data_IF_262241947518
#
_entry.id   IF_262241947518
#
_cell.length_a   1.000
_cell.length_b   1.000
_cell.length_c   1.000
_cell.angle_alpha   90.00
_cell.angle_beta   90.00
_cell.angle_gamma   90.00
#
_symmetry.space_group_name_H-M   'P 1'
#
loop_
_entity.id
_entity.type
_entity.pdbx_description
1 polymer ?
#
# COMPACT_ATOMS: atom_id res chain seq x y z
N UNK A 1 16.19 8.05 10.65
CA UNK A 1 14.97 6.51 11.23
C UNK A 1 14.59 5.63 10.29
N UNK A 2 13.83 4.90 9.72
CA UNK A 2 12.86 4.62 8.87
C UNK A 2 11.65 4.09 9.55
N UNK A 3 10.88 3.92 8.78
CA UNK A 3 9.67 4.03 9.01
C UNK A 3 9.31 2.42 8.11
N UNK A 4 8.23 1.63 8.71
CA UNK A 4 7.58 0.51 7.94
C UNK A 4 6.28 0.74 7.89
N UNK A 5 5.33 0.76 6.86
CA UNK A 5 3.77 0.82 7.17
C UNK A 5 3.55 -0.44 6.77
N UNK A 6 2.81 -1.04 7.09
CA UNK A 6 1.46 -2.04 6.41
C UNK A 6 0.21 -1.90 5.78
N UNK A 7 0.04 -1.94 4.71
CA UNK A 7 -1.57 -1.44 4.35
C UNK A 7 -2.38 -2.74 3.42
N UNK A 8 -3.29 -2.70 4.59
CA UNK A 8 -4.19 -3.44 4.12
C UNK A 8 -5.52 -3.36 2.85
N UNK A 9 -5.46 -3.81 1.77
CA UNK A 9 -6.89 -3.84 0.66
C UNK A 9 -7.73 -5.22 0.82
N UNK A 10 -8.84 -4.98 0.47
CA UNK A 10 -9.72 -6.08 0.78
C UNK A 10 -10.65 -5.96 -1.00
N UNK A 11 -10.03 -6.12 -2.36
CA UNK A 11 -10.34 -5.95 -3.43
C UNK A 11 -12.00 -6.79 -4.00
N UNK A 12 -13.10 -6.50 -4.10
CA UNK A 12 -14.30 -6.50 -4.70
C UNK A 12 -13.92 -8.35 -5.42
N UNK A 13 -15.14 -9.24 -5.12
CA UNK A 13 -15.43 -9.96 -6.14
C UNK A 13 -14.71 -9.84 -7.17
N UNK A 14 -13.98 -10.59 -7.95
CA UNK A 14 -13.95 -10.50 -9.71
C UNK A 14 -12.60 -9.21 -9.88
N UNK A 15 -12.33 -8.19 -9.01
CA UNK A 15 -11.64 -7.13 -8.81
C UNK A 15 -10.20 -7.61 -8.61
N UNK A 16 -9.61 -8.79 -8.05
CA UNK A 16 -8.49 -8.87 -7.44
C UNK A 16 -6.94 -8.75 -8.75
N UNK A 17 -7.44 -9.08 -9.42
CA UNK A 17 -6.34 -9.43 -10.60
C UNK A 17 -6.01 -7.76 -11.00
N UNK A 18 -7.16 -6.71 -11.23
CA UNK A 18 -7.49 -5.84 -11.52
C UNK A 18 -6.58 -4.92 -10.79
N UNK A 19 -6.94 -4.84 -9.48
CA UNK A 19 -6.49 -4.31 -8.34
C UNK A 19 -4.74 -4.23 -8.39
N UNK A 20 -4.31 -5.95 -8.51
CA UNK A 20 -3.07 -6.12 -8.40
C UNK A 20 -2.28 -5.59 -9.00
N UNK A 21 -2.92 -5.70 -10.50
CA UNK A 21 -1.88 -4.82 -12.00
C UNK A 21 -1.67 -3.44 -11.67
N UNK A 22 -3.12 -3.25 -10.89
CA UNK A 22 -2.67 -1.57 -11.23
C UNK A 22 -1.86 -1.03 -9.81
N UNK A 23 -1.54 -1.95 -9.05
CA UNK A 23 -1.01 -1.42 -7.71
C UNK A 23 0.91 -1.80 -8.28
N UNK A 24 0.88 -3.26 -9.13
CA UNK A 24 2.22 -3.07 -10.00
C UNK A 24 2.93 -2.11 -10.60
N UNK A 25 1.82 -1.36 -11.38
CA UNK A 25 2.35 -0.55 -12.38
C UNK A 25 2.58 1.02 -11.48
N UNK A 26 1.07 0.90 -10.69
CA UNK A 26 1.67 2.23 -9.55
C UNK A 26 3.07 2.17 -9.14
N UNK A 27 3.34 1.17 -8.48
CA UNK A 27 4.94 0.88 -7.65
C UNK A 27 5.76 1.25 -8.85
N UNK A 28 5.71 0.43 -10.14
CA UNK A 28 7.22 0.74 -11.55
C UNK A 28 6.78 2.30 -11.89
N UNK A 29 5.65 2.90 -11.90
CA UNK A 29 5.29 4.45 -12.26
C UNK A 29 6.32 4.97 -11.53
N UNK A 30 6.44 5.06 -10.24
CA UNK A 30 7.36 5.70 -9.16
C UNK A 30 8.45 6.07 -9.25
N UNK A 31 9.18 5.43 -9.97
CA UNK A 31 10.76 4.80 -10.68
C UNK A 31 11.77 4.71 -9.24
N UNK A 32 11.21 3.66 -8.14
CA UNK A 32 12.06 4.00 -7.48
C UNK A 32 13.80 3.67 -7.72
N UNK A 33 14.41 4.36 -8.11
CA UNK A 33 15.96 3.87 -8.02
C UNK A 33 16.73 3.53 -6.89
N UNK A 34 16.15 2.70 -5.72
CA UNK A 34 16.50 2.31 -4.57
C UNK A 34 16.28 0.66 -4.57
N UNK A 35 16.77 0.05 -3.96
CA UNK A 35 16.48 -1.83 -3.77
C UNK A 35 14.83 -1.03 -3.44
N UNK A 36 14.27 -2.18 -3.81
CA UNK A 36 13.38 -2.19 -3.42
C UNK A 36 12.64 -2.17 -1.72
N UNK A 37 12.14 -1.87 -1.55
CA UNK A 37 11.41 -0.95 -0.35
C UNK A 37 10.04 -1.36 0.10
N UNK A 38 9.38 -2.22 -0.84
CA UNK A 38 7.99 -1.62 -1.34
C UNK A 38 7.87 -3.27 -1.45
N UNK A 39 6.33 -3.88 -1.14
CA UNK A 39 6.30 -5.55 -1.58
C UNK A 39 5.19 -5.68 -1.53
N UNK A 40 4.83 -6.22 -2.39
CA UNK A 40 2.98 -6.33 -1.89
C UNK A 40 2.74 -8.25 -2.13
N UNK A 41 1.73 -8.43 -1.49
CA UNK A 41 1.51 -9.96 -1.10
C UNK A 41 0.20 -10.07 -1.09
N UNK A 42 -0.61 -11.06 -1.69
CA UNK A 42 -1.87 -11.37 -1.53
C UNK A 42 -2.01 -12.46 -0.60
N UNK A 43 -2.69 -12.26 0.47
CA UNK A 43 -3.06 -13.12 1.41
C UNK A 43 -4.79 -13.46 1.53
N UNK A 44 -5.27 -14.62 1.38
CA UNK A 44 -6.83 -14.56 1.12
C UNK A 44 -7.22 -13.92 -0.38
N UNK A 45 -8.25 -13.25 0.49
CA UNK A 45 -9.22 -12.24 -0.39
C UNK A 45 -8.69 -10.77 -0.05
N UNK A 46 -7.30 -10.58 0.43
CA UNK A 46 -6.31 -9.46 0.60
C UNK A 46 -5.39 -9.19 -0.26
N UNK A 47 -5.25 -7.92 -0.51
CA UNK A 47 -4.15 -7.51 -0.54
C UNK A 47 -3.13 -6.76 0.10
N UNK A 48 -2.03 -6.66 0.33
CA UNK A 48 -1.38 -6.02 1.86
C UNK A 48 0.43 -5.50 0.83
N UNK A 49 0.19 -4.36 0.91
CA UNK A 49 1.36 -3.35 0.69
C UNK A 49 1.70 -3.04 2.09
N UNK A 50 3.64 -3.66 1.74
CA UNK A 50 4.32 -3.45 2.51
C UNK A 50 5.34 -2.23 2.47
N UNK A 51 5.90 -1.41 3.18
CA UNK A 51 6.70 -0.30 2.37
C UNK A 51 7.77 -0.02 3.62
N UNK A 52 8.69 0.61 2.84
CA UNK A 52 9.79 0.96 3.70
C UNK A 52 10.49 2.17 3.64
N UNK A 53 10.41 3.35 4.37
CA UNK A 53 10.68 4.76 3.92
C UNK A 53 11.56 5.20 5.36
N UNK A 54 12.69 6.43 4.46
CA UNK A 54 12.63 7.36 5.69
C UNK A 54 11.71 8.16 6.31
N UNK A 55 11.82 8.26 7.33
CA UNK A 55 10.58 9.43 7.94
C UNK A 55 10.50 10.82 7.60
N UNK A 56 11.53 11.26 6.83
CA UNK A 56 11.26 12.60 6.19
C UNK A 56 10.72 12.33 4.79
N UNK A 57 10.57 11.23 3.99
CA UNK A 57 10.03 11.06 3.05
C UNK A 57 8.86 10.19 3.18
N UNK A 58 8.56 9.48 4.27
CA UNK A 58 7.29 8.83 4.27
C UNK A 58 6.11 9.63 4.26
N UNK A 59 5.98 11.08 4.64
CA UNK A 59 4.82 11.41 4.44
C UNK A 59 4.48 12.34 3.27
N UNK A 60 5.49 12.10 2.26
CA UNK A 60 5.44 12.43 0.39
C UNK A 60 4.82 11.25 0.14
N UNK A 61 5.32 9.93 0.42
CA UNK A 61 5.00 8.88 0.01
C UNK A 61 3.67 8.40 0.45
N UNK A 62 3.41 8.76 1.20
CA UNK A 62 2.06 8.31 1.71
C UNK A 62 0.69 9.62 1.00
N UNK A 63 1.28 10.35 0.93
CA UNK A 63 0.43 11.80 0.05
C UNK A 63 -0.04 10.80 -1.17
N UNK A 64 0.93 10.67 -2.26
CA UNK A 64 1.09 10.16 -3.19
C UNK A 64 0.31 9.08 -3.63
N UNK A 65 0.62 7.81 -2.34
CA UNK A 65 -0.19 6.37 -1.97
C UNK A 65 -1.97 7.23 -2.23
N UNK A 66 -2.33 7.94 -1.40
CA UNK A 66 -3.61 8.09 -1.14
C UNK A 66 -4.33 8.53 -2.10
N UNK A 67 -3.55 9.41 -3.10
CA UNK A 67 -4.04 10.48 -4.58
C UNK A 67 -4.49 8.86 -5.30
N UNK A 68 -3.31 8.01 -5.63
CA UNK A 68 -3.38 6.82 -6.09
C UNK A 68 -4.84 5.88 -5.93
N UNK A 69 -4.64 5.43 -4.48
CA UNK A 69 -6.15 4.74 -3.79
C UNK A 69 -7.12 5.54 -4.39
N UNK A 70 -7.67 6.87 -3.92
CA UNK A 70 -8.51 7.60 -4.75
C UNK A 70 -9.50 7.07 -6.06
N UNK A 71 -8.03 6.98 -6.94
CA UNK A 71 -8.35 6.30 -8.36
C UNK A 71 -9.10 4.69 -8.39
N UNK A 72 -8.62 4.10 -6.96
CA UNK A 72 -9.09 2.61 -7.08
C UNK A 72 -9.76 2.28 -6.28
N UNK A 73 -10.63 3.11 -5.15
CA UNK A 73 -11.46 3.03 -4.41
C UNK A 73 -12.99 2.19 -5.09
N UNK A 74 -13.17 2.41 -6.28
CA UNK A 74 -14.35 1.72 -6.59
C UNK A 74 -14.00 -0.03 -6.86
N UNK A 75 -12.87 -0.80 -6.67
CA UNK A 75 -12.25 -1.77 -6.89
C UNK A 75 -11.96 -2.74 -5.53
N UNK A 76 -12.86 -1.50 -4.28
CA UNK A 76 -12.24 -2.48 -3.11
C UNK A 76 -13.80 -2.29 -2.16
N UNK A 77 -13.61 -3.31 -1.63
CA UNK A 77 -14.68 -3.40 -0.40
C UNK A 77 -13.81 -2.06 1.09
N UNK A 78 -14.84 -1.70 1.77
CA UNK A 78 -14.75 -1.25 2.55
C UNK A 78 -14.76 -2.31 3.80
N UNK A 79 -13.91 -1.91 4.52
CA UNK A 79 -13.15 -2.68 6.24
C UNK A 79 -14.01 -2.32 7.07
N UNK A 80 -14.57 -0.81 7.31
CA UNK A 80 -15.34 -0.45 8.10
C UNK A 80 -15.41 1.29 8.08
N UNK A 81 -16.28 1.56 8.90
CA UNK A 81 -16.90 2.92 8.37
C UNK A 81 -15.74 4.54 9.05
N UNK A 82 -14.82 4.09 9.44
CA UNK A 82 -13.12 4.66 9.56
C UNK A 82 -12.60 4.54 8.96
N UNK A 83 -11.77 3.10 8.63
CA UNK A 83 -10.94 3.19 7.88
C UNK A 83 -11.20 3.08 6.31
N UNK A 84 -12.71 2.75 6.04
CA UNK A 84 -13.49 2.73 5.02
C UNK A 84 -12.16 1.56 4.17
N UNK A 85 -11.39 2.41 2.76
CA UNK A 85 -10.80 0.70 2.34
C UNK A 85 -9.74 0.34 2.33
N UNK A 86 -9.20 0.48 3.62
CA UNK A 86 -7.66 0.54 3.90
C UNK A 86 -7.47 0.18 5.04
N UNK A 87 -6.88 -0.73 5.73
CA UNK A 87 -6.22 -0.46 7.41
C UNK A 87 -5.01 -0.51 6.76
N UNK A 88 -3.99 0.99 7.54
CA UNK A 88 -2.84 1.07 7.34
C UNK A 88 -2.48 0.87 8.86
N UNK A 89 -1.29 0.86 9.39
CA UNK A 89 -0.44 0.39 9.97
C UNK A 89 0.91 1.08 9.70
N UNK A 90 1.39 1.98 10.52
CA UNK A 90 3.01 2.52 10.29
C UNK A 90 3.63 2.56 11.84
N UNK A 91 4.87 2.21 12.10
CA UNK A 91 5.36 2.30 13.15
C UNK A 91 7.40 2.47 12.97
N UNK A 92 7.98 2.73 13.73
CA UNK A 92 9.38 2.20 13.56
C UNK A 92 10.42 1.18 13.14
N UNK A 93 10.70 0.88 12.60
CA UNK A 93 11.47 -0.23 12.02
C UNK A 93 12.84 -0.14 12.48
N UNK A 94 12.53 -0.70 13.79
CA UNK A 94 13.55 -1.33 14.60
C UNK A 94 14.29 -2.25 14.98
N UNK A 95 14.40 -2.86 13.65
CA UNK A 95 15.39 -4.12 14.13
C UNK A 95 15.30 -4.59 12.23
N UNK A 96 16.14 -4.89 11.52
CA UNK A 96 16.38 -5.64 10.50
C UNK A 96 17.44 -6.86 10.20
N UNK A 97 16.88 -7.71 9.85
CA UNK A 97 17.83 -8.99 10.24
C UNK A 97 17.32 -9.89 8.70
#
# INVERSE_FOLDING_TARGET
>A
MKKMSIIRFKPKNGCMDEFIEASLKFSKDRGTAVPPTHFLMKSGEEVIAVVIRDSDTLQESMSGGVDWLDTQRHLLEEFNEVDRHTIPLTGDLIEYK
#
